data_IF_171673829701
#
_entry.id   IF_171673829701
#
_cell.length_a   1.000
_cell.length_b   1.000
_cell.length_c   1.000
_cell.angle_alpha   90.00
_cell.angle_beta   90.00
_cell.angle_gamma   90.00
#
_symmetry.space_group_name_H-M   'P 1'
#
loop_
_entity.id
_entity.type
_entity.pdbx_description
1 polymer ?
#
# COMPACT_ATOMS: atom_id res chain seq x y z
N UNK A 1 -30.26 -25.83 19.54
CA UNK A 1 -30.34 -24.97 18.42
C UNK A 1 -30.57 -23.56 18.76
N UNK A 2 -29.13 -22.51 18.97
CA UNK A 2 -29.39 -21.60 18.99
C UNK A 2 -28.08 -20.82 18.41
N UNK A 3 -28.67 -19.79 17.21
CA UNK A 3 -27.39 -18.79 16.63
C UNK A 3 -28.27 -17.64 16.89
N UNK A 4 -27.50 -16.89 18.01
CA UNK A 4 -27.53 -15.52 18.05
C UNK A 4 -26.81 -14.85 16.81
N UNK A 5 -27.31 -14.24 15.93
CA UNK A 5 -26.39 -13.02 15.47
C UNK A 5 -26.55 -11.63 15.77
N UNK A 6 -25.15 -11.14 16.55
CA UNK A 6 -25.24 -9.84 16.67
C UNK A 6 -25.52 -9.37 15.70
N UNK A 7 -25.86 -8.32 15.25
CA UNK A 7 -26.02 -7.23 14.12
C UNK A 7 -24.63 -5.85 14.50
N UNK A 8 -23.73 -5.77 13.63
CA UNK A 8 -23.11 -4.68 13.67
C UNK A 8 -23.61 -3.32 12.91
N UNK A 9 -24.16 -2.33 13.05
CA UNK A 9 -24.52 -1.91 12.28
C UNK A 9 -23.26 -0.17 12.14
N UNK A 10 -23.49 -0.57 10.72
CA UNK A 10 -22.67 0.48 10.17
C UNK A 10 -23.66 2.07 9.36
N UNK A 11 -23.39 2.86 10.12
CA UNK A 11 -24.07 4.06 10.17
C UNK A 11 -23.87 4.46 8.57
N UNK A 12 -24.49 4.38 7.64
CA UNK A 12 -25.05 4.74 6.46
C UNK A 12 -25.36 6.53 6.26
N UNK A 13 -24.95 7.27 5.68
CA UNK A 13 -24.93 9.11 5.30
C UNK A 13 -25.38 9.00 4.27
N UNK A 14 -26.75 8.88 4.32
CA UNK A 14 -27.49 9.60 3.07
C UNK A 14 -27.19 10.80 2.42
N UNK A 15 -26.62 11.08 1.87
CA UNK A 15 -26.68 12.41 1.50
C UNK A 15 -27.84 13.19 0.36
N UNK A 16 -28.72 13.45 0.34
CA UNK A 16 -29.76 13.89 -0.55
C UNK A 16 -29.14 15.47 -1.09
N UNK A 17 -29.19 15.01 -2.94
CA UNK A 17 -28.95 16.34 -3.98
C UNK A 17 -30.04 16.93 -3.86
N UNK A 18 -30.27 17.88 -3.66
CA UNK A 18 -31.35 18.66 -3.82
C UNK A 18 -31.25 19.42 -5.03
N UNK A 19 -30.53 19.64 -5.95
CA UNK A 19 -30.50 20.08 -7.68
C UNK A 19 -30.62 18.93 -8.62
N UNK A 20 -31.09 17.63 -8.12
CA UNK A 20 -30.96 16.33 -8.94
C UNK A 20 -32.57 15.91 -8.81
N UNK A 21 -33.76 16.16 -9.18
CA UNK A 21 -34.38 15.70 -9.56
C UNK A 21 -34.60 14.20 -8.81
N UNK A 22 -34.73 13.24 -7.52
CA UNK A 22 -35.20 12.65 -6.96
C UNK A 22 -34.46 11.29 -6.96
N UNK A 23 -33.05 11.73 -7.68
CA UNK A 23 -32.43 10.10 -7.36
C UNK A 23 -31.23 9.92 -5.94
N UNK A 24 -31.71 8.82 -5.76
CA UNK A 24 -30.35 8.90 -4.36
C UNK A 24 -29.08 8.21 -5.36
N UNK A 25 -28.28 8.83 -4.65
CA UNK A 25 -27.32 9.09 -4.84
C UNK A 25 -26.19 7.52 -3.47
N UNK A 26 -26.26 6.61 -4.14
CA UNK A 26 -25.25 5.56 -3.00
C UNK A 26 -23.72 5.82 -3.25
N UNK A 27 -22.67 6.48 -2.36
CA UNK A 27 -21.75 6.19 -2.45
C UNK A 27 -21.24 5.11 -1.66
N UNK A 28 -20.19 4.47 -2.60
CA UNK A 28 -19.06 3.04 -1.67
C UNK A 28 -18.35 3.67 -2.99
N UNK A 29 -17.05 3.47 -1.36
CA UNK A 29 -15.79 3.70 -2.03
C UNK A 29 -15.30 4.37 -3.25
N UNK A 30 -15.33 5.56 -3.40
CA UNK A 30 -14.83 6.24 -4.72
C UNK A 30 -14.88 6.44 -5.76
N UNK A 31 -16.03 5.43 -6.45
CA UNK A 31 -16.49 5.51 -7.74
C UNK A 31 -17.90 5.68 -8.00
N UNK A 32 -17.99 6.96 -8.58
CA UNK A 32 -19.35 7.14 -9.22
C UNK A 32 -19.89 6.55 -10.61
N UNK A 33 -20.40 4.98 -10.09
CA UNK A 33 -21.54 4.65 -11.13
C UNK A 33 -22.65 5.18 -11.74
N UNK A 34 -22.77 5.30 -12.85
CA UNK A 34 -24.11 5.97 -13.21
C UNK A 34 -24.56 4.99 -13.91
N UNK A 35 -25.76 4.64 -13.32
CA UNK A 35 -26.91 3.40 -14.15
C UNK A 35 -27.09 3.98 -15.22
N UNK A 36 -26.84 3.32 -16.73
CA UNK A 36 -27.93 3.55 -17.18
C UNK A 36 -28.45 2.34 -17.79
N UNK A 37 -30.12 2.43 -17.23
CA UNK A 37 -30.89 1.91 -17.04
C UNK A 37 -32.57 2.17 -16.53
N UNK A 38 -32.47 3.15 -17.82
CA UNK A 38 -34.17 3.65 -17.57
C UNK A 38 -34.05 4.53 -19.28
N UNK A 39 -34.86 3.77 -19.96
CA UNK A 39 -35.47 4.47 -21.38
C UNK A 39 -36.31 5.76 -20.98
N UNK A 40 -35.72 6.95 -21.09
CA UNK A 40 -37.15 7.99 -21.33
C UNK A 40 -36.99 8.38 -22.88
N UNK A 41 -37.71 8.79 -23.41
CA UNK A 41 -38.06 9.78 -24.36
C UNK A 41 -37.43 10.82 -24.26
N UNK A 42 -36.70 11.07 -25.23
CA UNK A 42 -35.80 12.86 -25.40
C UNK A 42 -36.31 13.36 -26.17
N UNK A 43 -37.32 14.16 -25.37
CA UNK A 43 -37.76 15.50 -25.60
C UNK A 43 -37.32 17.11 -25.87
N UNK A 44 -36.71 17.04 -27.02
CA UNK A 44 -36.16 18.76 -27.15
C UNK A 44 -35.99 19.54 -25.89
N UNK A 45 -33.99 19.60 -25.92
CA UNK A 45 -34.05 20.82 -24.41
C UNK A 45 -32.72 21.05 -25.27
N UNK A 46 -32.22 22.30 -24.96
CA UNK A 46 -30.90 22.34 -25.77
C UNK A 46 -29.51 22.36 -25.38
N UNK A 47 -28.68 21.78 -26.24
CA UNK A 47 -27.46 22.17 -26.28
C UNK A 47 -26.58 23.16 -25.71
N UNK A 48 -25.77 23.32 -24.33
CA UNK A 48 -25.40 24.49 -23.77
C UNK A 48 -24.18 23.94 -23.75
N UNK A 49 -22.72 24.91 -24.13
CA UNK A 49 -21.58 24.33 -24.26
C UNK A 49 -20.94 24.40 -22.73
N UNK A 50 -19.30 24.29 -22.96
CA UNK A 50 -18.86 24.06 -21.85
C UNK A 50 -18.11 25.04 -20.84
N UNK A 51 -18.95 26.32 -20.83
CA UNK A 51 -18.21 27.63 -19.98
C UNK A 51 -19.00 27.96 -19.10
N UNK A 52 -19.90 27.08 -18.18
CA UNK A 52 -20.36 27.25 -17.54
C UNK A 52 -20.51 26.14 -15.81
N UNK A 53 -19.74 25.46 -15.94
CA UNK A 53 -19.22 24.42 -14.77
C UNK A 53 -17.56 24.97 -14.12
N UNK A 54 -17.59 26.23 -14.02
CA UNK A 54 -16.66 26.99 -12.89
C UNK A 54 -17.45 27.77 -12.08
N UNK A 55 -18.17 27.62 -11.11
CA UNK A 55 -18.28 28.55 -10.11
C UNK A 55 -19.19 26.94 -9.10
N UNK A 56 -18.33 26.82 -7.98
CA UNK A 56 -18.07 26.78 -6.68
C UNK A 56 -17.14 25.32 -6.05
N UNK A 57 -16.00 25.55 -6.41
CA UNK A 57 -14.95 24.92 -5.88
C UNK A 57 -14.23 25.22 -4.87
N UNK A 58 -15.26 25.92 -3.72
CA UNK A 58 -14.62 26.67 -2.31
C UNK A 58 -14.73 25.65 -1.32
N UNK A 59 -15.28 24.29 -1.28
CA UNK A 59 -15.26 23.29 0.12
C UNK A 59 -14.25 22.95 0.20
N UNK A 60 -13.36 22.22 -0.86
CA UNK A 60 -12.65 21.74 -0.78
C UNK A 60 -11.72 21.50 0.67
N UNK A 61 -11.21 22.49 1.23
CA UNK A 61 -10.53 22.61 2.23
C UNK A 61 -11.28 22.24 3.67
N UNK A 62 -12.58 22.51 3.75
CA UNK A 62 -13.64 22.01 4.33
C UNK A 62 -13.74 20.17 4.63
N UNK A 63 -13.72 19.64 3.23
CA UNK A 63 -13.74 18.64 3.27
C UNK A 63 -12.60 17.45 3.37
N UNK A 64 -11.34 17.86 2.82
CA UNK A 64 -10.18 17.77 3.42
C UNK A 64 -9.64 17.79 4.78
N UNK A 65 -10.26 18.74 5.87
CA UNK A 65 -9.95 18.83 6.87
C UNK A 65 -10.50 18.31 8.01
N UNK A 66 -12.38 17.64 7.32
CA UNK A 66 -13.36 16.19 8.09
C UNK A 66 -12.48 14.78 7.43
N UNK A 67 -11.97 14.93 6.50
CA UNK A 67 -11.44 13.45 6.31
C UNK A 67 -10.09 13.23 6.97
N UNK A 68 -9.59 14.46 7.63
CA UNK A 68 -8.30 14.44 8.24
C UNK A 68 -8.78 13.79 9.81
N UNK A 69 -9.51 14.27 9.80
CA UNK A 69 -10.38 14.16 11.40
C UNK A 69 -11.17 12.64 11.41
N UNK A 70 -11.65 12.31 10.66
CA UNK A 70 -12.37 11.21 10.39
C UNK A 70 -11.38 9.84 10.60
N UNK A 71 -10.21 10.35 9.90
CA UNK A 71 -9.24 8.80 9.89
C UNK A 71 -8.49 8.44 11.20
N UNK A 72 -8.76 9.22 11.81
CA UNK A 72 -7.99 9.03 13.54
C UNK A 72 -8.96 7.90 14.60
N UNK A 73 -9.87 6.99 14.14
CA UNK A 73 -10.32 6.07 14.41
C UNK A 73 -10.47 5.01 13.52
N UNK A 74 -9.57 5.23 12.42
CA UNK A 74 -9.64 3.42 11.62
C UNK A 74 -8.46 2.58 12.48
N UNK A 75 -9.24 1.72 12.19
CA UNK A 75 -8.42 0.36 12.92
C UNK A 75 -7.07 0.13 12.12
N UNK A 76 -5.94 0.25 12.60
CA UNK A 76 -4.81 0.74 12.51
C UNK A 76 -3.82 -0.26 11.76
N UNK A 77 -4.46 -1.32 10.89
CA UNK A 77 -4.35 -2.39 10.35
C UNK A 77 -2.93 -2.05 9.21
N UNK A 78 -1.88 -2.89 8.41
CA UNK A 78 -1.26 -2.99 8.43
C UNK A 78 -1.96 -2.97 6.56
N UNK A 79 -2.66 -3.39 6.39
CA UNK A 79 -3.22 -3.19 5.17
C UNK A 79 -3.86 -1.74 4.86
N UNK A 80 -4.45 -1.17 5.78
CA UNK A 80 -4.40 0.27 5.98
C UNK A 80 -3.08 0.81 5.74
N UNK A 81 -2.12 0.72 5.98
CA UNK A 81 -0.61 1.12 6.10
C UNK A 81 0.03 1.23 4.47
N UNK A 82 -0.43 -0.34 3.99
CA UNK A 82 0.04 -0.59 2.39
C UNK A 82 -0.46 0.80 1.45
N UNK A 83 -1.78 0.97 1.95
CA UNK A 83 -2.90 1.79 1.24
C UNK A 83 -2.37 3.33 1.18
N UNK A 84 -1.70 3.81 2.10
CA UNK A 84 -1.30 5.26 2.48
C UNK A 84 0.24 5.08 1.68
N UNK A 85 1.28 4.40 2.61
CA UNK A 85 2.14 4.14 1.76
C UNK A 85 2.19 4.06 0.10
N UNK A 86 1.50 3.48 -0.24
CA UNK A 86 2.08 3.42 -2.00
C UNK A 86 1.28 4.66 -2.25
N UNK A 87 0.30 5.28 -1.99
CA UNK A 87 -0.24 6.72 -2.25
C UNK A 87 0.98 7.49 -1.95
N UNK A 88 1.76 7.45 -0.60
CA UNK A 88 2.69 8.53 -0.99
C UNK A 88 4.01 7.96 -1.71
N UNK A 89 3.99 6.84 -1.67
CA UNK A 89 5.45 6.55 -2.52
C UNK A 89 5.19 6.97 -4.24
N UNK A 90 3.79 7.10 -4.63
CA UNK A 90 3.35 7.49 -5.97
C UNK A 90 3.52 8.99 -6.22
N UNK A 91 2.67 9.41 -5.50
CA UNK A 91 2.82 11.05 -5.13
C UNK A 91 4.58 11.49 -5.48
N UNK A 92 5.24 10.95 -4.84
CA UNK A 92 6.87 11.05 -4.65
C UNK A 92 7.59 10.54 -6.12
N UNK A 93 7.43 9.32 -6.58
CA UNK A 93 7.57 8.51 -7.87
C UNK A 93 7.25 9.99 -9.04
N UNK A 94 5.78 11.04 -9.18
CA UNK A 94 6.07 11.54 -9.75
C UNK A 94 6.54 13.02 -9.97
N UNK A 95 7.12 13.15 -8.79
CA UNK A 95 8.43 14.36 -8.17
C UNK A 95 9.68 13.91 -8.87
N UNK A 96 10.36 13.20 -9.17
CA UNK A 96 11.47 12.12 -9.98
C UNK A 96 11.69 12.59 -11.34
N UNK A 97 12.75 13.19 -11.97
CA UNK A 97 13.29 13.59 -12.76
C UNK A 97 13.65 12.44 -13.98
N UNK A 98 12.84 12.70 -15.43
CA UNK A 98 12.79 11.22 -16.65
C UNK A 98 13.82 10.79 -16.09
N UNK A 99 14.92 11.68 -16.19
CA UNK A 99 16.30 11.15 -16.41
C UNK A 99 16.69 10.00 -15.07
N UNK A 100 16.52 10.07 -14.12
CA UNK A 100 16.50 9.46 -12.99
C UNK A 100 16.02 7.87 -12.63
N UNK A 101 15.61 7.34 -13.88
CA UNK A 101 14.51 6.02 -13.70
C UNK A 101 16.13 4.75 -13.69
N UNK A 102 16.77 4.93 -14.81
CA UNK A 102 18.12 4.56 -14.83
C UNK A 102 19.43 4.47 -13.83
N UNK A 103 19.40 5.46 -13.13
CA UNK A 103 20.47 5.51 -12.08
C UNK A 103 20.25 4.94 -11.29
N UNK A 104 20.97 4.43 -10.29
CA UNK A 104 21.33 3.17 -9.33
C UNK A 104 20.27 4.16 -7.57
N UNK A 105 19.38 3.23 -7.30
CA UNK A 105 18.71 3.20 -6.38
C UNK A 105 19.26 3.31 -4.81
N UNK A 106 19.49 4.52 -4.09
CA UNK A 106 20.30 5.09 -3.23
C UNK A 106 21.55 4.39 -3.08
N UNK A 107 22.01 3.04 -2.08
CA UNK A 107 23.03 2.56 -1.88
C UNK A 107 22.98 0.52 -2.59
N UNK A 108 21.80 0.33 -3.63
CA UNK A 108 21.57 -0.76 -4.21
C UNK A 108 21.91 -0.71 -5.16
N UNK A 109 22.44 -2.19 -6.30
CA UNK A 109 23.30 -2.08 -7.04
C UNK A 109 22.05 -2.16 -8.06
N UNK A 110 21.05 -1.94 -8.08
CA UNK A 110 19.88 -1.75 -8.91
C UNK A 110 19.38 -0.57 -9.26
N UNK A 111 18.52 -0.41 -10.44
CA UNK A 111 18.41 1.04 -10.64
C UNK A 111 16.68 1.16 -9.91
N UNK A 112 16.43 2.47 -10.02
CA UNK A 112 15.68 3.27 -9.44
C UNK A 112 13.47 2.33 -10.36
N UNK A 113 14.67 2.18 -11.72
CA UNK A 113 13.22 1.09 -12.47
C UNK A 113 13.03 -0.15 -11.57
N UNK A 114 14.40 -0.67 -11.48
CA UNK A 114 14.18 -2.17 -10.89
C UNK A 114 13.98 -2.17 -9.78
N UNK A 115 13.95 -1.28 -9.21
CA UNK A 115 13.67 -1.05 -7.66
C UNK A 115 12.10 -0.82 -7.16
N UNK A 116 11.36 -0.05 -8.34
CA UNK A 116 10.48 0.03 -8.29
C UNK A 116 9.21 -0.99 -9.14
N UNK A 117 9.65 -2.21 -9.71
CA UNK A 117 8.89 -3.62 -10.28
C UNK A 117 9.38 -4.22 -9.15
N UNK A 118 10.16 -4.25 -8.01
CA UNK A 118 10.21 -5.29 -7.02
C UNK A 118 9.54 -5.12 -6.09
N UNK A 119 9.30 -3.56 -5.60
CA UNK A 119 8.07 -3.48 -5.33
C UNK A 119 6.87 -3.84 -5.28
N UNK A 120 6.40 -3.66 -6.65
CA UNK A 120 5.32 -4.06 -7.21
C UNK A 120 5.09 -6.02 -7.43
N UNK A 121 6.48 -6.71 -7.63
CA UNK A 121 6.66 -8.02 -7.52
C UNK A 121 6.16 -8.28 -6.00
N UNK A 122 7.21 -7.70 -5.05
CA UNK A 122 6.73 -8.42 -4.03
C UNK A 122 5.61 -8.27 -3.60
N UNK A 123 4.60 -7.15 -3.25
CA UNK A 123 3.17 -6.92 -3.10
C UNK A 123 2.24 -8.16 -3.97
N UNK A 124 2.62 -8.56 -5.14
CA UNK A 124 1.60 -9.55 -6.14
C UNK A 124 2.42 -10.92 -5.49
N UNK A 125 3.68 -11.33 -5.54
CA UNK A 125 3.96 -12.77 -4.82
C UNK A 125 3.37 -12.96 -2.97
N UNK A 126 3.60 -11.81 -2.60
CA UNK A 126 2.91 -11.82 -1.13
C UNK A 126 1.51 -12.49 -1.40
N UNK A 127 0.34 -11.44 -2.62
CA UNK A 127 -0.81 -11.67 -2.62
C UNK A 127 -1.10 -13.25 -3.21
N UNK A 128 0.04 -13.67 -4.04
CA UNK A 128 -0.24 -14.83 -4.28
C UNK A 128 0.38 -16.27 -3.62
N UNK A 129 0.88 -15.96 -2.72
CA UNK A 129 0.91 -16.76 -1.63
C UNK A 129 -0.27 -16.83 -0.80
N UNK A 130 -0.95 -16.19 -0.37
CA UNK A 130 -2.17 -15.93 0.30
C UNK A 130 -3.21 -16.42 -0.28
N UNK A 131 -3.43 -16.52 -1.66
CA UNK A 131 -4.42 -16.73 -2.22
C UNK A 131 -4.34 -18.31 -2.51
N UNK A 132 -3.04 -19.17 -2.34
CA UNK A 132 -2.63 -20.43 -2.44
C UNK A 132 -2.00 -21.06 -1.45
N UNK A 133 -2.67 -20.69 -0.52
CA UNK A 133 -2.22 -21.61 1.55
C UNK A 133 -1.69 -22.68 1.21
N UNK A 134 -2.65 -23.77 0.12
CA UNK A 134 -1.76 -24.83 0.66
C UNK A 134 -0.86 -25.50 0.14
N UNK A 135 -0.43 -24.34 -0.61
CA UNK A 135 1.27 -24.91 -1.88
C UNK A 135 2.45 -24.67 -0.67
N UNK A 136 3.04 -25.54 -0.47
CA UNK A 136 4.35 -25.51 0.72
C UNK A 136 5.19 -24.90 0.25
N UNK A 137 5.61 -24.33 -0.57
CA UNK A 137 6.92 -23.14 -1.07
C UNK A 137 6.56 -21.81 -1.73
N UNK A 138 7.34 -21.32 -2.41
CA UNK A 138 7.33 -20.40 -3.00
C UNK A 138 6.68 -20.67 -4.53
N UNK A 139 5.31 -19.47 -4.90
CA UNK A 139 4.43 -19.78 -5.94
C UNK A 139 5.41 -19.89 -6.92
N UNK A 140 5.09 -20.92 -7.88
CA UNK A 140 6.30 -21.44 -8.55
C UNK A 140 6.49 -20.36 -9.67
N UNK A 141 6.51 -18.91 -9.88
CA UNK A 141 5.82 -18.19 -11.10
C UNK A 141 7.35 -17.98 -11.82
N UNK A 142 7.32 -17.73 -13.11
CA UNK A 142 8.65 -17.90 -14.05
C UNK A 142 9.25 -16.29 -13.64
N UNK A 143 10.30 -16.56 -13.26
CA UNK A 143 11.16 -15.10 -13.27
C UNK A 143 11.85 -15.05 -14.44
N UNK A 144 12.72 -13.74 -14.35
CA UNK A 144 13.66 -12.98 -15.29
C UNK A 144 14.24 -11.58 -14.99
N UNK A 145 15.43 -11.82 -14.99
CA UNK A 145 15.91 -10.46 -14.29
C UNK A 145 16.43 -9.53 -16.15
N UNK A 146 16.38 -8.01 -15.35
CA UNK A 146 16.48 -7.04 -16.43
C UNK A 146 17.65 -7.25 -17.24
N UNK A 147 18.61 -7.56 -16.49
CA UNK A 147 20.22 -7.73 -16.71
C UNK A 147 21.16 -8.54 -15.91
N UNK A 148 22.22 -8.90 -15.93
CA UNK A 148 22.66 -9.88 -14.59
C UNK A 148 23.03 -8.63 -13.61
N UNK A 149 22.43 -9.43 -12.23
CA UNK A 149 22.63 -8.79 -10.54
C UNK A 149 21.71 -7.65 -10.54
N UNK A 150 20.58 -7.69 -11.41
CA UNK A 150 19.08 -6.59 -11.39
C UNK A 150 18.99 -8.24 -10.32
N UNK A 151 17.14 -7.96 -9.44
CA UNK A 151 16.48 -8.71 -9.21
C UNK A 151 16.00 -9.65 -10.24
N UNK A 152 15.31 -10.77 -9.68
CA UNK A 152 14.78 -12.34 -10.64
C UNK A 152 13.69 -11.63 -10.29
N UNK A 153 12.93 -11.55 -11.06
CA UNK A 153 11.00 -11.18 -10.74
C UNK A 153 10.38 -11.63 -11.86
N UNK A 154 8.81 -11.88 -11.73
CA UNK A 154 7.78 -12.38 -12.29
C UNK A 154 7.25 -10.59 -12.75
N UNK A 155 7.66 -9.83 -12.50
CA UNK A 155 6.51 -8.02 -12.56
C UNK A 155 7.73 -7.15 -13.04
N UNK A 156 7.54 -7.32 -14.52
CA UNK A 156 8.48 -6.25 -15.46
C UNK A 156 7.53 -5.46 -16.33
N UNK A 157 7.76 -4.02 -15.95
CA UNK A 157 7.06 -2.67 -16.29
C UNK A 157 7.59 -2.38 -17.92
N UNK A 158 6.37 -2.40 -19.25
CA UNK A 158 6.82 -2.14 -20.37
C UNK A 158 7.70 -0.45 -20.03
N UNK A 159 8.91 -0.50 -20.22
CA UNK A 159 9.66 0.77 -20.53
C UNK A 159 9.29 1.71 -21.02
N UNK A 160 8.34 1.64 -22.12
CA UNK A 160 7.67 2.73 -23.37
C UNK A 160 6.38 3.14 -22.50
N UNK A 161 6.01 2.87 -21.70
CA UNK A 161 4.62 2.89 -20.68
C UNK A 161 5.70 4.38 -19.63
N UNK A 162 6.70 4.33 -19.30
CA UNK A 162 7.36 5.67 -18.61
C UNK A 162 6.92 5.22 -17.37
N UNK A 163 7.50 6.16 -16.64
CA UNK A 163 7.03 5.99 -14.76
C UNK A 163 6.11 6.00 -14.60
N UNK A 164 4.76 6.93 -15.24
CA UNK A 164 3.18 6.61 -15.11
C UNK A 164 2.89 4.97 -14.87
N UNK A 165 3.41 4.58 -16.03
CA UNK A 165 2.83 3.06 -16.34
C UNK A 165 3.49 2.11 -15.23
N UNK A 166 4.80 2.63 -14.79
CA UNK A 166 5.40 1.54 -13.65
C UNK A 166 4.38 1.78 -12.46
N UNK A 167 4.13 3.13 -12.22
CA UNK A 167 3.38 3.73 -10.78
C UNK A 167 2.16 3.24 -11.32
N UNK A 168 1.73 2.49 -12.29
CA UNK A 168 -0.24 1.74 -12.42
C UNK A 168 0.27 0.87 -12.19
N UNK A 169 1.31 -0.36 -12.24
CA UNK A 169 1.77 -1.17 -11.92
C UNK A 169 1.73 -1.69 -10.52
N UNK A 170 2.62 -0.70 -9.77
CA UNK A 170 2.51 -0.55 -8.38
C UNK A 170 1.71 -0.52 -7.91
N UNK A 171 0.23 0.47 -8.39
CA UNK A 171 -0.79 0.60 -7.84
C UNK A 171 -1.47 -0.54 -7.81
N UNK A 172 -1.92 -1.44 -8.98
CA UNK A 172 -2.42 -2.41 -9.40
C UNK A 172 -2.01 -3.85 -8.32
N UNK A 173 -0.58 -3.79 -8.04
CA UNK A 173 0.46 -4.94 -7.18
C UNK A 173 -0.18 -4.61 -5.88
N UNK A 174 -0.53 -3.27 -5.53
CA UNK A 174 -0.83 -3.19 -3.69
C UNK A 174 -2.82 -3.27 -4.23
N UNK A 175 -3.26 -2.87 -4.68
CA UNK A 175 -4.45 -2.79 -4.61
C UNK A 175 -4.82 -4.24 -4.68
N UNK A 176 -4.52 -5.43 -5.39
CA UNK A 176 -4.46 -6.56 -5.66
C UNK A 176 -4.02 -7.58 -4.12
N UNK A 177 -3.14 -6.94 -3.89
CA UNK A 177 -2.62 -7.88 -2.39
C UNK A 177 -3.59 -7.57 -1.00
N UNK A 178 -3.63 -6.27 -1.44
CA UNK A 178 -4.59 -5.87 -0.09
C UNK A 178 -6.30 -6.29 -0.07
N UNK A 179 -6.87 -6.62 -1.21
CA UNK A 179 -7.62 -7.36 -1.60
C UNK A 179 -7.80 -8.74 -1.06
N UNK A 180 -6.81 -9.88 -1.76
CA UNK A 180 -6.17 -10.75 -1.30
C UNK A 180 -6.30 -10.96 0.74
N UNK A 181 -5.53 -10.01 0.86
CA UNK A 181 -5.15 -9.94 2.06
C UNK A 181 -6.40 -9.89 3.54
N UNK A 182 -6.93 -8.68 2.91
CA UNK A 182 -8.52 -8.84 3.72
C UNK A 182 -9.45 -9.96 3.41
N UNK A 183 -9.14 -10.43 2.02
CA UNK A 183 -10.54 -11.63 1.89
C UNK A 183 -9.54 -12.93 2.42
N UNK A 184 -8.51 -13.26 2.98
CA UNK A 184 -7.51 -14.57 3.18
C UNK A 184 -8.21 -14.89 4.77
N UNK A 185 -8.47 -15.89 4.93
CA UNK A 185 -9.20 -16.90 6.54
C UNK A 185 -8.03 -16.78 7.63
N UNK A 186 -8.22 -16.13 8.62
CA UNK A 186 -7.35 -16.32 9.51
C UNK A 186 -6.33 -17.43 9.90
N UNK A 187 -6.95 -18.48 9.59
CA UNK A 187 -6.53 -19.58 9.48
C UNK A 187 -5.70 -20.55 8.78
N UNK A 188 -5.18 -19.54 7.96
CA UNK A 188 -3.99 -19.81 7.20
C UNK A 188 -3.02 -19.20 7.60
N UNK A 189 -1.68 -20.34 7.37
CA UNK A 189 -0.14 -19.79 7.46
C UNK A 189 0.82 -20.25 6.16
N UNK A 190 0.83 -19.74 4.91
CA UNK A 190 1.59 -19.76 4.02
C UNK A 190 3.05 -19.69 4.23
N UNK A 191 3.93 -20.56 4.03
CA UNK A 191 5.52 -20.78 3.82
C UNK A 191 6.24 -19.12 2.87
N UNK A 192 7.00 -19.03 4.13
CA UNK A 192 7.92 -17.56 3.47
C UNK A 192 9.26 -17.97 4.02
N UNK A 193 10.40 -17.56 3.00
CA UNK A 193 11.65 -17.89 3.62
C UNK A 193 12.29 -17.08 4.91
N UNK A 194 11.60 -16.27 5.44
CA UNK A 194 11.89 -15.41 6.95
C UNK A 194 10.46 -15.91 7.97
N UNK A 195 9.95 -17.30 7.66
CA UNK A 195 9.37 -17.29 8.78
C UNK A 195 7.44 -17.38 8.25
N UNK A 196 6.79 -18.77 8.25
CA UNK A 196 5.57 -18.57 8.29
C UNK A 196 4.76 -17.55 8.99
N UNK A 197 3.47 -17.02 8.07
CA UNK A 197 2.46 -16.15 8.60
C UNK A 197 1.43 -16.06 8.01
N UNK A 198 0.27 -15.64 8.38
CA UNK A 198 -1.05 -15.43 7.89
C UNK A 198 -0.79 -13.84 7.35
N UNK A 199 -2.21 -13.56 6.96
CA UNK A 199 -2.58 -11.88 6.02
C UNK A 199 -1.96 -11.22 6.82
N UNK A 200 -1.97 -11.02 8.34
CA UNK A 200 -1.27 -9.68 9.01
C UNK A 200 0.17 -9.94 8.71
N UNK A 201 1.24 -10.50 8.70
CA UNK A 201 2.65 -10.78 8.56
C UNK A 201 2.95 -10.30 7.56
N UNK A 202 1.79 -10.86 6.29
CA UNK A 202 2.47 -10.43 4.82
C UNK A 202 1.92 -9.32 4.46
N UNK A 203 1.26 -8.64 5.38
CA UNK A 203 0.61 -7.02 5.08
C UNK A 203 2.14 -5.98 6.00
N UNK A 204 2.14 -6.53 7.17
CA UNK A 204 4.02 -6.16 7.61
C UNK A 204 4.88 -6.09 6.67
N UNK A 205 5.34 -7.04 6.10
CA UNK A 205 6.05 -7.43 4.92
C UNK A 205 6.21 -6.19 4.34
N UNK A 206 4.98 -6.34 3.35
CA UNK A 206 4.57 -5.35 2.61
C UNK A 206 5.27 -4.08 2.85
N UNK A 207 4.97 -3.17 4.13
CA UNK A 207 5.07 -2.00 4.71
C UNK A 207 6.38 -1.60 4.76
N UNK A 208 7.33 -2.93 5.51
CA UNK A 208 8.67 -2.60 5.61
C UNK A 208 9.47 -2.32 3.98
N UNK A 209 9.39 -3.51 3.03
CA UNK A 209 9.72 -3.22 1.75
C UNK A 209 9.14 -1.72 1.05
N UNK A 210 7.39 -1.62 0.92
CA UNK A 210 7.61 -0.18 1.06
C UNK A 210 8.26 1.00 1.24
N UNK A 211 8.36 1.01 2.59
CA UNK A 211 9.27 1.97 3.32
C UNK A 211 10.53 1.91 3.17
N UNK A 212 11.22 0.74 3.10
CA UNK A 212 12.93 0.77 2.56
C UNK A 212 12.73 0.97 1.08
N UNK A 213 12.10 0.32 0.55
CA UNK A 213 12.50 0.38 -0.78
C UNK A 213 12.16 1.95 -1.67
N UNK A 214 11.45 2.71 -0.94
CA UNK A 214 10.66 3.83 -1.04
C UNK A 214 11.58 4.77 -0.54
N UNK A 215 12.29 4.24 0.07
CA UNK A 215 13.79 5.12 0.55
C UNK A 215 14.72 5.12 -0.09
N UNK A 216 15.02 3.77 -0.50
CA UNK A 216 16.40 3.61 -1.90
C UNK A 216 15.39 4.39 -3.17
N UNK A 217 14.54 4.61 -3.33
CA UNK A 217 13.93 5.06 -4.83
C UNK A 217 14.18 6.94 -4.78
N UNK A 218 13.86 7.22 -3.22
CA UNK A 218 14.12 8.45 -3.06
C UNK A 218 15.71 9.49 -2.82
N UNK A 219 16.45 8.63 -2.12
CA UNK A 219 17.55 9.01 -2.09
C UNK A 219 18.90 9.95 -3.17
N UNK A 220 18.87 10.54 -2.66
CA UNK A 220 19.79 11.83 -3.23
C UNK A 220 18.51 12.44 -4.50
N UNK A 221 17.57 12.21 -4.25
CA UNK A 221 16.81 12.78 -5.29
C UNK A 221 16.10 14.16 -5.02
N UNK A 222 16.10 14.68 -4.15
CA UNK A 222 15.72 16.13 -3.12
C UNK A 222 14.09 15.87 -3.42
N UNK A 223 13.54 14.49 -3.38
CA UNK A 223 12.21 14.56 -3.07
C UNK A 223 12.35 14.39 -1.57
N UNK A 224 11.52 15.14 -0.89
CA UNK A 224 11.10 14.56 1.13
C UNK A 224 10.10 13.84 1.08
N UNK A 225 10.66 12.48 1.55
CA UNK A 225 10.01 11.10 1.71
C UNK A 225 10.11 10.81 2.90
N UNK A 226 9.41 10.40 3.51
CA UNK A 226 8.87 9.76 5.03
C UNK A 226 7.93 9.40 5.09
N UNK A 227 7.85 8.07 5.54
CA UNK A 227 6.52 7.29 6.30
C UNK A 227 6.14 8.29 7.70
N UNK A 228 5.15 7.70 8.58
CA UNK A 228 5.34 8.06 9.75
C UNK A 228 5.74 7.26 10.80
N UNK A 229 6.42 7.38 11.73
CA UNK A 229 6.88 6.89 12.72
C UNK A 229 6.54 6.12 13.18
N UNK A 230 4.75 6.33 14.02
CA UNK A 230 3.85 5.63 14.23
C UNK A 230 3.64 4.24 13.53
N UNK A 231 3.80 4.02 12.00
CA UNK A 231 3.79 2.83 11.04
C UNK A 231 5.50 1.95 11.00
N UNK A 232 6.51 3.05 10.99
CA UNK A 232 7.60 2.32 11.16
C UNK A 232 8.05 1.36 12.55
N UNK A 233 7.73 1.77 14.03
CA UNK A 233 7.63 1.37 15.16
C UNK A 233 6.89 0.28 15.24
N UNK A 234 5.15 0.06 14.51
CA UNK A 234 4.74 -0.85 14.75
C UNK A 234 5.35 -2.22 13.59
N UNK A 235 5.92 -1.75 12.56
CA UNK A 235 6.62 -2.42 11.87
C UNK A 235 8.06 -3.14 12.47
N UNK A 236 9.08 -2.56 13.55
CA UNK A 236 9.85 -2.58 14.18
C UNK A 236 9.42 -4.09 15.31
N UNK A 237 8.60 -3.77 15.95
CA UNK A 237 8.19 -4.31 17.12
C UNK A 237 7.52 -6.15 16.09
N UNK A 238 7.00 -5.98 14.81
CA UNK A 238 6.61 -6.86 14.39
C UNK A 238 7.55 -7.93 13.93
N UNK A 239 8.67 -7.55 13.43
CA UNK A 239 9.34 -8.06 12.22
C UNK A 239 10.83 -7.69 12.70
N UNK A 240 10.64 -7.00 13.86
CA UNK A 240 12.67 -6.65 14.44
C UNK A 240 13.13 -7.03 16.03
N UNK A 241 12.54 -8.24 16.35
CA UNK A 241 11.98 -8.77 17.67
C UNK A 241 13.53 -8.30 18.68
N UNK A 242 14.95 -8.16 17.65
CA UNK A 242 16.19 -8.18 18.45
C UNK A 242 16.68 -6.29 18.31
N UNK A 243 15.53 -5.79 17.92
CA UNK A 243 15.76 -3.65 17.72
C UNK A 243 14.99 -3.64 18.54
N UNK A 244 15.72 -2.63 19.20
CA UNK A 244 15.25 -1.68 20.95
C UNK A 244 14.49 -0.26 20.61
N UNK A 245 13.06 -0.65 20.28
CA UNK A 245 12.84 0.65 19.44
C UNK A 245 12.14 1.88 21.07
N UNK A 246 13.03 2.65 20.84
CA UNK A 246 13.64 3.74 22.08
C UNK A 246 13.81 5.11 21.20
N UNK A 247 13.92 4.92 19.78
CA UNK A 247 13.98 6.18 19.17
C UNK A 247 13.21 6.71 17.85
N UNK A 248 13.74 7.15 17.09
CA UNK A 248 13.26 7.85 15.95
C UNK A 248 12.89 6.61 15.28
N UNK A 249 11.59 6.51 14.61
CA UNK A 249 11.46 5.32 14.24
C UNK A 249 11.51 4.60 12.87
N UNK A 250 11.70 5.18 11.85
CA UNK A 250 12.15 5.61 10.83
C UNK A 250 13.75 5.39 10.47
N UNK A 251 14.50 6.40 11.25
CA UNK A 251 15.66 6.09 11.05
C UNK A 251 16.22 5.04 12.09
N UNK A 252 15.22 4.80 12.43
CA UNK A 252 15.64 3.18 13.32
C UNK A 252 15.51 2.31 12.77
N UNK A 253 14.31 1.91 12.03
CA UNK A 253 14.13 0.64 10.87
C UNK A 253 15.07 1.02 9.40
N UNK A 254 15.28 2.16 9.30
CA UNK A 254 16.69 2.12 8.10
C UNK A 254 18.10 1.60 8.48
N UNK A 255 17.78 1.72 9.25
CA UNK A 255 19.30 1.31 10.27
C UNK A 255 19.40 -0.22 10.61
N UNK A 256 17.86 -0.60 10.87
CA UNK A 256 17.47 -2.05 11.22
C UNK A 256 18.22 -2.98 10.07
N UNK A 257 17.51 -2.16 8.66
CA UNK A 257 17.22 -2.87 7.51
C UNK A 257 19.10 -2.35 6.75
N UNK A 258 19.72 -1.75 7.59
CA UNK A 258 21.16 -1.65 6.84
C UNK A 258 21.93 -0.28 5.88
N UNK A 259 20.52 0.59 6.05
CA UNK A 259 20.52 1.84 5.01
C UNK A 259 21.29 2.99 5.68
N UNK A 260 21.42 3.08 6.54
CA UNK A 260 22.03 4.00 7.89
C UNK A 260 22.86 3.24 8.95
N UNK A 261 23.41 4.07 9.22
CA UNK A 261 24.53 4.71 10.65
C UNK A 261 23.58 5.13 11.75
N UNK A 262 23.56 4.75 13.22
CA UNK A 262 22.82 5.79 13.75
C UNK A 262 24.12 6.66 14.57
N UNK A 263 23.80 7.16 15.56
CA UNK A 263 24.94 7.52 17.08
C UNK A 263 25.06 6.55 17.57
N UNK A 264 26.40 6.48 17.78
CA UNK A 264 26.65 4.77 18.66
C UNK A 264 26.26 3.50 17.95
N UNK A 265 25.42 3.16 17.19
CA UNK A 265 25.24 2.03 16.28
C UNK A 265 26.09 2.12 14.65
N UNK A 266 27.05 1.32 14.43
CA UNK A 266 27.50 1.19 13.20
C UNK A 266 26.36 0.75 12.15
N UNK A 267 26.62 0.91 11.08
CA UNK A 267 25.16 0.25 9.55
C UNK A 267 25.24 -1.14 10.35
N UNK A 268 24.42 -1.84 9.93
CA UNK A 268 24.30 -3.43 10.28
C UNK A 268 24.73 -4.01 8.59
N UNK A 269 25.70 -4.54 8.61
CA UNK A 269 26.01 -5.54 7.11
C UNK A 269 25.09 -6.73 7.40
N UNK A 270 24.85 -7.28 7.74
CA UNK A 270 23.72 -8.54 8.07
C UNK A 270 22.43 -8.51 8.58
N UNK A 271 21.46 -8.45 8.21
CA UNK A 271 20.30 -8.37 8.75
C UNK A 271 18.95 -9.15 8.25
N UNK A 272 18.35 -9.37 8.98
CA UNK A 272 16.77 -9.94 8.40
C UNK A 272 15.93 -9.51 9.31
N UNK A 273 14.32 -9.96 8.62
CA UNK A 273 13.04 -9.83 9.55
C UNK A 273 12.70 -11.00 9.89
N UNK A 274 11.71 -11.19 11.17
CA UNK A 274 11.41 -12.72 11.80
C UNK A 274 9.80 -12.43 11.34
N UNK A 275 9.32 -12.79 10.22
CA UNK A 275 7.84 -13.13 10.23
C UNK A 275 6.79 -14.00 10.90
N UNK A 276 7.92 -14.92 11.41
CA UNK A 276 6.80 -16.32 12.16
C UNK A 276 7.23 -15.40 13.98
N UNK A 277 5.71 -15.07 14.58
CA UNK A 277 6.03 -14.44 15.59
C UNK A 277 6.63 -15.44 16.79
N UNK A 278 7.44 -15.15 17.52
CA UNK A 278 8.44 -15.77 18.51
C UNK A 278 7.71 -16.34 19.32
N UNK A 279 6.57 -16.09 20.34
CA UNK A 279 5.34 -16.54 21.14
C UNK A 279 4.57 -16.80 20.45
N UNK A 280 3.34 -17.62 21.17
CA UNK A 280 2.43 -18.67 20.85
C UNK A 280 1.36 -17.88 19.98
N UNK A 281 0.24 -18.33 20.19
CA UNK A 281 -1.04 -18.16 19.10
C UNK A 281 -1.33 -16.64 19.38
N UNK A 282 -1.79 -15.73 18.69
CA UNK A 282 -1.87 -14.45 17.87
C UNK A 282 -2.24 -13.55 19.53
N UNK A 283 -1.59 -12.91 20.07
CA UNK A 283 -2.17 -11.97 20.64
C UNK A 283 -2.67 -10.68 19.73
N UNK A 284 -4.19 -10.25 19.76
CA UNK A 284 -4.60 -9.24 19.07
C UNK A 284 -4.09 -8.08 19.64
N UNK A 285 -3.41 -7.47 19.07
CA UNK A 285 -2.45 -6.05 19.73
C UNK A 285 -3.56 -4.81 19.47
N UNK A 286 -4.68 -5.03 18.98
CA UNK A 286 -6.10 -3.96 18.23
C UNK A 286 -6.90 -3.96 19.22
N UNK A 287 -7.12 -4.77 20.32
CA UNK A 287 -8.11 -4.44 21.45
C UNK A 287 -7.38 -3.90 23.26
N UNK A 288 -7.67 -2.89 23.06
CA UNK A 288 -7.55 -2.04 24.31
C UNK A 288 -8.46 -0.43 23.91
#
# INVERSE_FOLDING_TARGET
MSLNASSVSATMALMTCSSCGGNSVVALGGVVVMDRSSNLDIGRGQYLGPKSLVRNCLDIVGVRRQYRTAVTDSVTSFTNDVRILVRDLLDGIYELPPSSWDEMAGILAWSRWETAEHLADDLLTYGARLAAPGYPHDIPFATSQRRAGAPDELVHAGRDSGPEGLAAVIEAAANLFVAVAEAASPDINPAHVFGRTGAEGFAAMSVVELIVHGHDLFAGTGVDWAPADATCGRVLARLFPDVDVENVEFDTLLWATGRLELPGRERRTDWRWYNQRSDGPVVDLYTT
#
